data_IF_034910260040
#
_entry.id   IF_034910260040
#
_cell.length_a   1.000
_cell.length_b   1.000
_cell.length_c   1.000
_cell.angle_alpha   90.00
_cell.angle_beta   90.00
_cell.angle_gamma   90.00
#
_symmetry.space_group_name_H-M   'P 1'
#
loop_
_entity.id
_entity.type
_entity.pdbx_description
1 polymer ?
#
# COMPACT_ATOMS: atom_id res chain seq x y z
N UNK A 1 24.41 -40.84 14.27
CA UNK A 1 24.52 -40.85 12.51
C UNK A 1 23.41 -39.87 12.15
N UNK A 2 23.83 -39.25 11.22
CA UNK A 2 25.11 -39.29 10.50
C UNK A 2 25.39 -38.26 9.97
N UNK A 3 26.88 -38.47 9.94
CA UNK A 3 27.70 -37.73 9.54
C UNK A 3 28.39 -36.00 8.91
N UNK A 4 29.06 -35.15 9.86
CA UNK A 4 29.51 -34.22 9.02
C UNK A 4 30.52 -35.16 8.24
N UNK A 5 31.05 -34.11 7.16
CA UNK A 5 32.10 -33.90 6.32
C UNK A 5 32.75 -33.07 6.27
N UNK A 6 33.71 -32.38 7.13
CA UNK A 6 34.49 -31.01 6.64
C UNK A 6 35.65 -31.36 5.48
N UNK A 7 36.53 -31.06 4.35
CA UNK A 7 37.24 -30.25 4.37
C UNK A 7 37.93 -29.30 3.56
N UNK A 8 38.52 -28.01 4.46
CA UNK A 8 39.14 -27.03 3.85
C UNK A 8 40.32 -27.08 3.16
N UNK A 9 40.28 -26.37 2.39
CA UNK A 9 42.13 -26.21 1.70
C UNK A 9 42.23 -24.84 1.95
N UNK A 10 43.14 -23.99 3.25
CA UNK A 10 43.57 -22.65 3.41
C UNK A 10 43.86 -21.84 2.54
N UNK A 11 43.48 -20.45 2.89
CA UNK A 11 44.45 -19.64 2.47
C UNK A 11 43.55 -18.20 3.38
N UNK A 12 45.51 -17.66 3.69
CA UNK A 12 44.68 -16.48 4.77
C UNK A 12 44.15 -14.93 4.18
N UNK A 13 43.14 -14.63 4.69
CA UNK A 13 42.54 -13.14 4.66
C UNK A 13 41.91 -12.94 5.46
N UNK A 14 41.98 -11.98 6.23
CA UNK A 14 40.97 -11.17 7.10
C UNK A 14 39.67 -10.97 6.90
N UNK A 15 38.62 -12.15 6.72
CA UNK A 15 36.94 -11.53 6.23
C UNK A 15 36.41 -11.03 7.64
N UNK A 16 36.67 -9.82 7.99
CA UNK A 16 35.90 -9.71 9.18
C UNK A 16 33.98 -10.19 8.69
N UNK A 17 33.58 -10.79 9.25
CA UNK A 17 32.34 -11.67 9.28
C UNK A 17 31.59 -10.53 9.95
N UNK A 18 30.95 -9.21 9.05
CA UNK A 18 30.36 -8.19 9.55
C UNK A 18 29.21 -9.19 9.30
N UNK A 19 28.83 -9.74 10.80
CA UNK A 19 27.37 -9.72 10.84
C UNK A 19 26.21 -8.60 11.05
N UNK A 20 26.03 -8.20 9.93
CA UNK A 20 25.02 -6.89 9.61
C UNK A 20 23.56 -7.76 10.33
N UNK A 21 23.91 -7.77 11.31
CA UNK A 21 21.91 -7.78 11.74
C UNK A 21 21.50 -6.82 11.30
N UNK A 22 20.98 -6.51 9.33
CA UNK A 22 20.33 -5.22 9.54
C UNK A 22 18.69 -6.24 9.51
N UNK A 23 18.25 -5.38 10.40
CA UNK A 23 16.69 -5.55 10.10
C UNK A 23 15.94 -5.20 8.97
N UNK A 24 15.71 -5.93 8.11
CA UNK A 24 15.23 -5.72 6.93
C UNK A 24 13.95 -4.50 7.34
N UNK A 25 14.13 -3.33 7.19
CA UNK A 25 12.52 -2.47 7.65
C UNK A 25 12.15 -2.35 6.02
N UNK A 26 11.43 -3.10 5.82
CA UNK A 26 10.22 -3.30 4.69
C UNK A 26 9.75 -1.52 4.67
N UNK A 27 9.98 -1.14 3.30
CA UNK A 27 9.54 0.19 2.76
C UNK A 27 8.80 0.33 2.48
N UNK A 28 7.93 -0.57 2.08
CA UNK A 28 6.02 -0.79 1.77
C UNK A 28 5.33 -0.65 3.08
N UNK A 29 4.55 0.21 2.93
CA UNK A 29 3.23 0.70 4.07
C UNK A 29 2.08 0.87 3.77
N UNK A 30 1.19 1.17 4.46
CA UNK A 30 -0.21 1.87 3.77
C UNK A 30 -0.50 2.71 4.87
N UNK A 31 -1.57 3.64 4.51
CA UNK A 31 -2.11 4.49 5.72
C UNK A 31 -3.69 4.84 4.93
N UNK A 32 -4.43 4.99 5.90
CA UNK A 32 -5.98 5.37 5.29
C UNK A 32 -6.28 6.12 6.43
N UNK A 33 -7.52 6.84 5.98
CA UNK A 33 -8.23 7.70 6.65
C UNK A 33 -9.52 7.73 6.90
N UNK A 34 -10.25 7.29 7.95
CA UNK A 34 -11.63 6.82 8.06
C UNK A 34 -12.45 8.33 8.64
N UNK A 35 -11.71 9.53 8.89
CA UNK A 35 -12.87 10.55 9.38
C UNK A 35 -11.33 11.66 9.11
N UNK A 36 -11.63 12.74 8.72
CA UNK A 36 -10.88 14.01 9.22
C UNK A 36 -10.99 14.50 10.36
N UNK A 37 -9.54 14.89 11.25
CA UNK A 37 -7.82 14.73 10.40
C UNK A 37 -7.41 13.17 10.43
N UNK A 38 -8.32 12.35 10.83
CA UNK A 38 -7.78 10.94 11.67
C UNK A 38 -6.89 10.52 10.38
N UNK A 39 -5.87 9.35 10.47
CA UNK A 39 -5.17 8.81 9.70
C UNK A 39 -4.21 7.78 10.74
N UNK A 40 -4.34 6.93 10.21
CA UNK A 40 -3.88 5.41 10.27
C UNK A 40 -3.04 4.99 9.44
N UNK A 41 -1.37 4.67 9.93
CA UNK A 41 -0.28 4.27 9.22
C UNK A 41 0.25 2.47 9.93
N UNK A 42 0.27 1.97 8.76
CA UNK A 42 0.67 0.65 8.84
C UNK A 42 1.81 -0.31 8.10
N UNK A 43 2.93 -0.69 8.76
CA UNK A 43 3.91 -1.51 7.72
C UNK A 43 4.39 -2.48 8.75
N UNK A 44 5.03 -3.38 7.85
CA UNK A 44 5.69 -4.71 8.33
C UNK A 44 6.42 -4.57 9.80
N UNK A 45 6.02 -4.71 10.75
CA UNK A 45 7.02 -4.86 11.95
C UNK A 45 8.80 -5.97 11.95
N UNK A 46 9.52 -5.09 12.31
CA UNK A 46 11.15 -5.85 12.30
C UNK A 46 11.29 -7.34 12.20
N UNK A 47 9.93 -7.98 13.49
CA UNK A 47 10.21 -9.26 13.73
C UNK A 47 9.36 -10.18 12.75
N UNK A 48 8.41 -9.22 11.66
CA UNK A 48 8.20 -10.09 10.53
C UNK A 48 6.59 -10.42 10.67
N UNK A 49 6.21 -11.09 12.07
CA UNK A 49 5.07 -11.24 12.81
C UNK A 49 4.19 -10.29 13.10
N UNK A 50 4.40 -9.01 13.27
CA UNK A 50 3.48 -8.15 13.57
C UNK A 50 3.34 -7.07 12.30
N UNK A 51 2.53 -6.24 12.62
CA UNK A 51 2.47 -4.76 11.90
C UNK A 51 2.84 -4.20 12.92
N UNK A 52 3.80 -2.82 12.71
CA UNK A 52 3.92 -1.89 13.17
C UNK A 52 2.68 -0.61 13.08
N UNK A 53 1.78 0.27 14.14
CA UNK A 53 0.72 0.77 13.83
C UNK A 53 1.36 2.15 14.63
N UNK A 54 0.45 3.13 13.56
CA UNK A 54 0.82 4.84 14.21
C UNK A 54 -0.25 5.49 14.00
N UNK A 55 -1.01 6.51 14.34
CA UNK A 55 -2.07 7.16 13.94
C UNK A 55 -1.67 8.57 14.60
N UNK A 56 -3.00 9.35 13.92
CA UNK A 56 -2.77 10.95 14.20
C UNK A 56 -4.68 10.92 14.62
N UNK A 57 -4.58 11.83 15.83
CA UNK A 57 -5.90 12.13 16.47
C UNK A 57 -6.59 13.14 16.32
N UNK A 58 -5.61 13.94 15.54
CA UNK A 58 -6.37 15.01 14.80
C UNK A 58 -5.57 16.31 16.16
N UNK A 59 -4.67 16.22 17.11
CA UNK A 59 -3.92 16.78 18.36
C UNK A 59 -2.52 16.36 18.31
N UNK A 60 -2.66 14.74 17.96
CA UNK A 60 -0.96 13.92 18.42
C UNK A 60 -0.82 12.80 17.69
N UNK A 61 0.21 12.77 17.21
CA UNK A 61 0.33 10.90 17.09
C UNK A 61 0.89 10.01 18.44
N UNK A 62 -0.34 8.90 17.79
CA UNK A 62 -0.35 7.84 18.81
C UNK A 62 0.01 6.53 18.76
N UNK A 63 1.18 5.77 19.38
CA UNK A 63 1.19 5.94 20.14
C UNK A 63 2.62 7.36 20.49
N UNK A 64 2.21 8.53 21.39
CA UNK A 64 3.29 9.47 21.33
C UNK A 64 4.64 8.61 21.08
N UNK A 65 5.14 7.43 21.58
CA UNK A 65 6.54 7.16 21.51
C UNK A 65 6.15 5.81 20.95
N UNK A 66 7.45 5.77 19.79
CA UNK A 66 7.22 4.40 18.76
C UNK A 66 5.65 4.25 18.48
N UNK A 67 5.75 2.75 18.26
CA UNK A 67 4.33 2.56 17.48
C UNK A 67 3.40 1.58 18.43
N UNK A 68 2.24 0.91 17.97
CA UNK A 68 1.46 0.46 18.68
C UNK A 68 2.36 -1.80 17.66
N UNK A 69 2.42 -2.25 18.15
CA UNK A 69 2.31 -3.87 17.78
C UNK A 69 1.46 -4.73 17.60
N UNK A 70 0.47 -4.56 16.61
CA UNK A 70 -0.26 -5.25 16.25
C UNK A 70 -0.29 -6.54 15.45
N UNK A 71 -0.81 -8.08 16.17
CA UNK A 71 -0.04 -9.01 15.54
C UNK A 71 -0.79 -9.51 14.38
N UNK A 72 0.11 -9.93 13.78
CA UNK A 72 -0.06 -10.28 12.25
C UNK A 72 0.17 -11.37 11.78
N UNK A 73 0.79 -12.45 12.75
CA UNK A 73 0.89 -13.85 12.07
C UNK A 73 1.84 -13.88 10.66
N UNK A 74 2.88 -13.02 10.88
CA UNK A 74 3.38 -13.46 9.60
C UNK A 74 2.97 -12.24 8.67
N UNK A 75 3.04 -11.31 8.17
CA UNK A 75 2.31 -10.01 7.35
C UNK A 75 3.57 -9.46 5.89
N UNK A 76 3.21 -9.50 5.11
CA UNK A 76 3.51 -9.35 3.87
C UNK A 76 3.31 -7.42 4.19
N UNK A 77 3.37 -6.42 3.22
CA UNK A 77 3.10 -5.20 3.10
C UNK A 77 1.63 -5.11 2.93
N UNK A 78 0.90 -4.25 4.20
CA UNK A 78 -0.47 -4.24 4.02
C UNK A 78 -1.06 -2.97 3.21
N UNK A 79 -2.50 -3.85 2.55
CA UNK A 79 -3.32 -3.03 2.41
C UNK A 79 -4.69 -2.50 3.10
N UNK A 80 -4.78 -1.19 3.19
CA UNK A 80 -6.00 -0.80 4.16
C UNK A 80 -7.36 -0.08 3.17
N UNK A 81 -8.29 0.36 4.12
CA UNK A 81 -9.02 0.89 3.59
C UNK A 81 -10.18 1.09 4.19
N UNK A 82 -11.35 2.26 4.06
CA UNK A 82 -11.69 2.70 4.81
C UNK A 82 -13.56 2.83 4.07
N UNK A 83 -14.79 2.41 5.01
CA UNK A 83 -15.65 2.29 3.91
C UNK A 83 -16.65 3.24 4.93
N UNK A 84 -16.24 3.82 6.41
CA UNK A 84 -17.04 4.49 6.97
C UNK A 84 -16.37 5.11 7.97
N UNK A 85 -16.90 6.17 8.70
CA UNK A 85 -16.30 6.59 10.20
C UNK A 85 -16.38 5.49 10.93
N UNK A 86 -15.16 5.63 11.83
CA UNK A 86 -14.80 4.82 12.66
C UNK A 86 -14.24 3.67 12.27
N UNK A 87 -13.90 3.22 11.15
CA UNK A 87 -14.00 1.59 10.63
C UNK A 87 -12.71 1.82 9.82
N UNK A 88 -11.96 1.17 9.73
CA UNK A 88 -10.62 0.73 8.83
C UNK A 88 -10.62 -1.00 8.88
N UNK A 89 -10.03 -1.46 7.47
CA UNK A 89 -9.54 -2.66 7.33
C UNK A 89 -8.22 -2.89 6.60
N UNK A 90 -7.76 -3.74 7.63
CA UNK A 90 -6.17 -3.98 6.85
C UNK A 90 -6.16 -5.46 6.84
N UNK A 91 -5.54 -5.59 5.41
CA UNK A 91 -5.71 -6.99 4.62
C UNK A 91 -4.05 -7.14 4.25
N UNK A 92 -3.41 -8.48 4.33
CA UNK A 92 -2.01 -8.61 4.07
C UNK A 92 -2.10 -10.32 3.47
N UNK A 93 -1.12 -10.78 2.81
CA UNK A 93 -0.52 -12.23 2.64
C UNK A 93 -0.03 -12.26 4.04
N UNK A 94 0.11 -13.62 4.32
CA UNK A 94 0.63 -14.30 5.40
C UNK A 94 2.09 -14.75 4.28
N UNK A 95 3.21 -14.76 5.28
CA UNK A 95 4.41 -15.10 4.51
C UNK A 95 4.45 -16.79 4.55
N UNK A 96 3.85 -17.26 5.67
CA UNK A 96 4.71 -18.98 5.35
C UNK A 96 3.11 -19.74 4.45
N UNK A 97 2.46 -19.04 3.99
CA UNK A 97 1.10 -19.75 2.93
C UNK A 97 1.04 -18.36 2.18
N UNK A 98 -0.19 -18.99 1.38
CA UNK A 98 -0.32 -18.07 0.24
C UNK A 98 -2.02 -17.37 0.98
N UNK A 99 -2.23 -17.25 2.14
CA UNK A 99 -3.83 -16.88 2.40
C UNK A 99 -3.54 -15.73 2.63
N UNK A 100 -5.09 -14.88 2.57
CA UNK A 100 -4.94 -13.71 2.84
C UNK A 100 -5.90 -13.43 4.10
N UNK A 101 -5.35 -12.62 5.21
CA UNK A 101 -5.41 -12.32 6.60
C UNK A 101 -5.78 -10.75 6.44
N UNK A 102 -6.87 -10.84 7.41
CA UNK A 102 -7.53 -9.59 7.78
C UNK A 102 -7.93 -9.30 9.11
N UNK A 103 -7.94 -8.05 9.62
CA UNK A 103 -8.04 -7.51 10.24
C UNK A 103 -8.69 -6.28 10.60
N UNK A 104 -9.42 -5.42 11.43
CA UNK A 104 -10.36 -4.50 10.93
C UNK A 104 -10.50 -3.21 12.43
N UNK A 105 -10.19 -2.37 12.28
CA UNK A 105 -10.57 -1.64 13.75
C UNK A 105 -12.34 -1.11 13.30
N UNK A 106 -13.33 -1.24 14.31
CA UNK A 106 -14.93 -0.61 14.49
C UNK A 106 -15.02 -0.25 16.31
N UNK A 107 -14.64 0.78 16.52
CA UNK A 107 -14.45 1.15 18.02
C UNK A 107 -13.56 -0.14 18.61
N UNK A 108 -13.00 -0.75 18.01
CA UNK A 108 -12.31 -2.04 18.92
C UNK A 108 -11.37 -2.91 17.47
N UNK A 109 -10.19 -3.56 18.19
CA UNK A 109 -9.82 -4.30 17.24
C UNK A 109 -10.66 -5.67 17.03
N UNK A 110 -10.60 -5.91 15.79
CA UNK A 110 -11.09 -7.31 15.20
C UNK A 110 -10.46 -7.82 14.37
N UNK A 111 -10.72 -9.25 13.80
CA UNK A 111 -11.05 -9.88 14.97
C UNK A 111 -10.24 -10.12 16.86
N UNK A 112 -10.65 -10.62 17.74
CA UNK A 112 -9.55 -10.00 19.05
C UNK A 112 -8.51 -9.76 18.98
N UNK A 113 -7.71 -8.75 19.39
CA UNK A 113 -6.49 -8.16 19.42
C UNK A 113 -5.30 -9.36 19.14
N UNK A 114 -5.49 -10.44 19.72
CA UNK A 114 -4.37 -11.53 19.52
C UNK A 114 -4.97 -12.89 18.31
N UNK A 115 -6.02 -12.55 17.79
CA UNK A 115 -6.62 -13.39 16.47
C UNK A 115 -5.90 -12.62 15.67
N UNK A 116 -6.46 -13.20 14.39
CA UNK A 116 -6.53 -13.18 12.82
C UNK A 116 -7.66 -14.00 12.25
N UNK A 117 -8.23 -13.26 11.21
CA UNK A 117 -8.96 -13.72 10.29
C UNK A 117 -8.60 -14.21 9.11
N UNK A 118 -8.46 -15.28 8.86
CA UNK A 118 -8.09 -16.20 7.76
C UNK A 118 -9.02 -16.65 6.22
N UNK A 119 -8.25 -15.47 5.33
CA UNK A 119 -9.35 -15.71 3.99
C UNK A 119 -9.30 -16.45 3.13
N UNK A 120 -8.46 -17.87 3.32
CA UNK A 120 -7.55 -18.29 2.41
C UNK A 120 -6.77 -17.30 0.78
N UNK A 121 -7.28 -18.13 -0.04
CA UNK A 121 -7.08 -17.72 -1.46
C UNK A 121 -5.76 -17.79 -2.35
N UNK A 122 -4.84 -18.67 -1.79
CA UNK A 122 -3.47 -18.75 -2.73
C UNK A 122 -2.85 -17.45 -3.49
N UNK A 123 -2.70 -16.49 -2.48
CA UNK A 123 -2.64 -15.09 -3.09
C UNK A 123 -1.16 -14.57 -2.88
N UNK A 124 -0.47 -13.87 -3.70
CA UNK A 124 1.00 -13.35 -3.43
C UNK A 124 0.85 -11.69 -3.39
N UNK A 125 -0.55 -11.71 -3.66
CA UNK A 125 -0.46 -9.61 -3.08
C UNK A 125 -1.60 -9.45 -3.42
N UNK A 126 -2.19 -8.59 -2.50
CA UNK A 126 -3.50 -8.76 -2.02
C UNK A 126 -3.37 -6.73 -2.04
N UNK A 127 -4.72 -6.61 -2.65
CA UNK A 127 -5.03 -4.62 -2.52
C UNK A 127 -6.60 -4.59 -1.94
N UNK A 128 -7.00 -3.48 -1.27
CA UNK A 128 -8.15 -3.14 -0.94
C UNK A 128 -8.90 -2.01 -1.68
N UNK A 129 -10.13 -1.80 -1.57
CA UNK A 129 -10.84 -0.86 -2.11
C UNK A 129 -12.21 -0.70 -1.15
N UNK A 130 -12.74 0.50 -1.64
CA UNK A 130 -14.08 0.42 -0.98
C UNK A 130 -15.09 1.18 -1.60
N UNK A 131 -16.23 0.68 -2.07
CA UNK A 131 -17.33 1.65 -3.53
C UNK A 131 -18.30 1.51 -2.81
N UNK A 132 -18.94 1.08 -1.57
CA UNK A 132 -19.75 2.20 -0.66
C UNK A 132 -19.79 1.50 0.86
N UNK A 133 -20.46 2.22 1.59
CA UNK A 133 -20.88 2.11 3.12
C UNK A 133 -21.06 0.54 3.64
N UNK A 134 -20.37 -0.06 4.41
CA UNK A 134 -20.50 -1.28 5.01
C UNK A 134 -20.38 -2.39 4.03
N UNK A 135 -19.20 -2.46 2.80
CA UNK A 135 -18.50 -2.91 1.78
C UNK A 135 -16.97 -2.79 1.61
N UNK A 136 -16.20 -4.12 1.45
CA UNK A 136 -14.81 -3.89 1.20
C UNK A 136 -14.69 -5.43 0.01
N UNK A 137 -13.93 -4.46 -0.94
CA UNK A 137 -13.48 -5.27 -2.26
C UNK A 137 -12.04 -5.59 -2.20
N UNK A 138 -11.91 -6.55 -2.57
CA UNK A 138 -10.49 -7.24 -2.31
C UNK A 138 -10.17 -7.65 -3.85
N UNK A 139 -9.39 -7.58 -4.24
CA UNK A 139 -8.25 -8.19 -5.27
C UNK A 139 -6.84 -8.32 -5.27
N UNK A 140 -6.56 -9.49 -5.11
CA UNK A 140 -5.03 -10.00 -5.21
C UNK A 140 -4.53 -11.37 -6.20
N UNK A 141 -3.62 -10.93 -6.62
CA UNK A 141 -2.85 -11.98 -7.81
C UNK A 141 -2.44 -13.74 -6.80
N UNK A 142 -3.13 -14.31 -7.89
CA UNK A 142 -2.56 -15.92 -7.60
C UNK A 142 -1.70 -16.75 -9.26
N UNK A 143 -0.91 -16.42 -8.72
CA UNK A 143 -0.08 -16.95 -9.84
C UNK A 143 -0.05 -15.88 -11.20
N UNK A 144 -0.64 -15.86 -12.37
CA UNK A 144 -0.41 -14.54 -13.27
C UNK A 144 -2.05 -14.20 -13.03
N UNK A 145 -3.11 -14.69 -12.55
CA UNK A 145 -4.74 -14.80 -12.66
C UNK A 145 -4.64 -13.89 -11.38
N UNK A 146 -5.46 -13.18 -11.63
CA UNK A 146 -6.33 -12.29 -10.50
C UNK A 146 -7.59 -13.18 -9.73
N UNK A 147 -8.08 -12.99 -8.54
CA UNK A 147 -8.62 -13.15 -7.84
C UNK A 147 -9.75 -12.35 -7.38
N UNK A 148 -11.01 -12.36 -6.38
CA UNK A 148 -11.39 -11.53 -6.07
C UNK A 148 -12.45 -12.17 -4.86
N UNK A 149 -12.66 -11.12 -4.21
CA UNK A 149 -13.79 -11.53 -2.68
C UNK A 149 -14.05 -9.90 -2.15
N UNK A 150 -14.87 -10.27 -1.48
CA UNK A 150 -15.33 -8.91 -0.78
C UNK A 150 -16.66 -9.10 0.56
N UNK A 151 -16.65 -8.17 1.24
CA UNK A 151 -17.24 -8.29 2.22
C UNK A 151 -18.40 -6.95 1.89
N UNK A 152 -19.78 -7.80 2.22
CA UNK A 152 -20.98 -7.18 1.92
C UNK A 152 -22.05 -7.77 3.20
N UNK A 153 -22.32 -6.51 3.54
CA UNK A 153 -23.88 -6.65 5.01
C UNK A 153 -23.06 -7.70 5.85
N UNK A 154 -22.02 -7.93 6.39
CA UNK A 154 -21.54 -8.84 7.29
C UNK A 154 -22.05 -9.95 6.58
N UNK A 155 -21.48 -10.24 5.52
CA UNK A 155 -20.65 -11.43 5.25
C UNK A 155 -19.40 -11.22 3.83
N UNK A 156 -18.94 -12.48 4.18
CA UNK A 156 -17.31 -12.28 3.01
C UNK A 156 -18.19 -13.14 1.77
N UNK A 157 -18.19 -12.80 0.38
CA UNK A 157 -18.20 -13.17 -0.61
C UNK A 157 -17.44 -13.81 -1.73
N UNK A 158 -16.83 -14.84 -1.96
CA UNK A 158 -17.62 -15.70 -1.80
C UNK A 158 -17.52 -16.36 -0.64
N UNK A 159 -18.57 -16.90 0.21
CA UNK A 159 -18.66 -17.55 1.83
C UNK A 159 -17.10 -18.43 2.48
N UNK A 160 -16.52 -18.48 3.44
CA UNK A 160 -15.58 -19.39 3.70
C UNK A 160 -14.25 -18.67 3.16
N UNK A 161 -13.31 -19.49 2.91
CA UNK A 161 -12.15 -19.04 2.76
C UNK A 161 -11.80 -19.16 1.09
N UNK A 162 -13.51 -19.60 0.27
CA UNK A 162 -13.12 -19.01 -1.13
C UNK A 162 -13.20 -17.80 -2.04
N UNK A 163 -12.50 -18.02 -3.07
CA UNK A 163 -12.37 -16.32 -3.81
C UNK A 163 -12.91 -16.76 -5.41
N UNK A 164 -13.36 -15.33 -6.24
CA UNK A 164 -14.13 -15.92 -7.25
C UNK A 164 -12.63 -15.59 -8.18
N UNK A 165 -12.63 -16.10 -9.26
CA UNK A 165 -11.30 -16.17 -10.38
C UNK A 165 -11.94 -14.73 -11.07
N UNK A 166 -10.85 -13.60 -11.31
CA UNK A 166 -11.36 -12.45 -12.06
C UNK A 166 -10.23 -12.79 -13.43
N UNK A 167 -9.68 -14.13 -13.67
CA UNK A 167 -9.15 -14.62 -14.85
C UNK A 167 -7.48 -13.69 -15.04
N UNK A 168 -7.45 -13.49 -16.52
CA UNK A 168 -5.99 -12.69 -17.03
C UNK A 168 -4.76 -13.72 -16.78
N UNK A 169 -4.00 -12.71 -17.32
CA UNK A 169 -2.68 -13.75 -17.61
C UNK A 169 -1.60 -12.22 -17.45
N UNK A 170 -1.30 -12.03 -16.27
CA UNK A 170 -1.07 -10.99 -15.73
C UNK A 170 0.57 -10.77 -15.34
N UNK A 171 1.55 -9.76 -15.65
CA UNK A 171 2.88 -9.78 -15.37
C UNK A 171 3.07 -8.79 -14.24
N UNK A 172 1.52 -8.19 -13.93
CA UNK A 172 2.07 -7.15 -12.59
C UNK A 172 0.68 -7.65 -11.73
N UNK A 173 1.07 -6.87 -10.77
CA UNK A 173 -0.12 -7.08 -9.42
C UNK A 173 -0.74 -6.09 -10.08
N UNK A 174 -2.27 -6.23 -9.41
CA UNK A 174 -4.06 -5.72 -9.79
C UNK A 174 -3.16 -4.62 -9.07
N UNK A 175 -4.46 -3.67 -9.78
CA UNK A 175 -4.88 -1.94 -9.27
C UNK A 175 -6.41 -2.00 -9.51
N UNK A 176 -6.91 -1.34 -7.90
CA UNK A 176 -8.58 -1.52 -8.34
C UNK A 176 -8.67 0.18 -7.61
N UNK A 177 -9.99 0.26 -7.86
CA UNK A 177 -10.68 1.68 -7.52
C UNK A 177 -11.89 1.48 -8.00
N UNK A 178 -12.42 2.24 -6.81
CA UNK A 178 -14.12 2.85 -7.62
C UNK A 178 -14.56 4.30 -7.57
N UNK A 179 -15.42 4.63 -8.48
CA UNK A 179 -15.96 6.00 -8.77
C UNK A 179 -17.56 6.27 -7.97
N UNK A 180 -17.77 5.12 -7.32
CA UNK A 180 -19.26 5.21 -7.01
C UNK A 180 -19.99 3.67 -6.63
N UNK A 181 -21.07 3.48 -6.08
CA UNK A 181 -21.81 2.47 -5.93
C UNK A 181 -22.07 1.71 -7.24
N UNK A 182 -21.73 0.23 -6.89
CA UNK A 182 -21.80 -0.75 -7.69
C UNK A 182 -20.65 -0.42 -8.79
N UNK A 183 -19.89 0.30 -8.93
CA UNK A 183 -18.63 0.07 -9.93
C UNK A 183 -17.41 -0.21 -9.00
N UNK A 184 -16.70 -1.35 -9.43
CA UNK A 184 -15.30 -1.53 -8.71
C UNK A 184 -14.61 -2.09 -10.36
N UNK A 185 -13.16 -0.86 -11.26
CA UNK A 185 -12.56 -0.80 -11.79
C UNK A 185 -10.89 -1.37 -11.23
N UNK A 186 -10.32 -2.63 -12.37
CA UNK A 186 -9.13 -3.31 -12.57
C UNK A 186 -8.51 -3.10 -13.56
N UNK A 187 -6.97 -2.68 -13.01
CA UNK A 187 -6.43 -2.89 -14.24
C UNK A 187 -5.25 -3.06 -13.96
N UNK A 188 -4.17 -3.97 -14.61
CA UNK A 188 -3.22 -4.84 -15.01
C UNK A 188 -2.06 -4.73 -15.87
N UNK A 189 -1.11 -5.24 -15.80
CA UNK A 189 -0.24 -5.10 -16.98
C UNK A 189 -0.05 -6.90 -17.58
N UNK A 190 -0.38 -7.19 -18.84
CA UNK A 190 -0.06 -8.43 -18.79
C UNK A 190 1.05 -8.49 -19.32
N UNK A 191 1.56 -9.51 -19.88
CA UNK A 191 2.72 -10.69 -19.94
C UNK A 191 3.48 -9.65 -21.68
N UNK A 192 2.77 -9.02 -22.07
CA UNK A 192 3.00 -8.40 -23.45
C UNK A 192 3.36 -6.84 -22.95
N UNK A 193 3.33 -6.17 -21.83
CA UNK A 193 3.08 -4.85 -21.35
C UNK A 193 1.98 -4.05 -22.12
N UNK A 194 1.15 -4.82 -22.11
CA UNK A 194 -0.53 -4.08 -22.14
C UNK A 194 -0.99 -3.81 -21.19
N UNK A 195 -1.41 -2.75 -21.05
CA UNK A 195 -2.51 -2.39 -20.01
C UNK A 195 -3.71 -2.69 -20.12
N UNK A 196 -4.37 -4.13 -19.35
CA UNK A 196 -5.85 -4.06 -19.75
C UNK A 196 -6.68 -3.86 -18.23
N UNK A 197 -7.92 -3.45 -18.57
CA UNK A 197 -9.26 -2.99 -17.64
C UNK A 197 -10.47 -4.54 -17.56
N UNK A 198 -10.39 -4.39 -16.33
CA UNK A 198 -11.93 -4.91 -16.42
C UNK A 198 -12.39 -4.18 -14.95
N UNK A 199 -13.72 -4.34 -15.25
CA UNK A 199 -14.81 -3.43 -14.15
C UNK A 199 -16.22 -4.22 -13.87
N UNK A 200 -16.65 -3.88 -13.01
CA UNK A 200 -17.86 -4.84 -12.25
C UNK A 200 -19.00 -3.53 -12.70
N UNK A 201 -19.90 -3.46 -13.38
CA UNK A 201 -21.22 -2.68 -13.65
C UNK A 201 -22.70 -3.24 -13.66
N UNK A 202 -23.37 -3.90 -12.98
CA UNK A 202 -24.26 -4.68 -13.07
C UNK A 202 -24.32 -6.46 -13.67
N UNK A 203 -23.02 -6.65 -13.05
CA UNK A 203 -22.41 -7.37 -13.51
C UNK A 203 -20.73 -7.29 -14.36
N UNK A 204 -19.85 -8.76 -14.14
CA UNK A 204 -18.72 -8.69 -14.23
C UNK A 204 -18.02 -8.65 -16.41
N UNK A 205 -17.59 -7.60 -16.22
CA UNK A 205 -17.59 -7.34 -17.96
C UNK A 205 -16.61 -8.12 -18.41
N UNK A 206 -15.63 -8.36 -19.60
CA UNK A 206 -14.37 -9.17 -19.53
C UNK A 206 -13.52 -8.42 -19.66
N UNK A 207 -11.65 -8.74 -19.74
CA UNK A 207 -10.94 -7.91 -20.38
C UNK A 207 -10.73 -6.99 -21.33
N UNK A 208 -10.38 -5.82 -21.37
CA UNK A 208 -10.29 -5.44 -22.78
C UNK A 208 -8.85 -4.50 -22.55
N UNK A 209 -8.67 -4.04 -23.65
CA UNK A 209 -7.04 -3.37 -23.51
C UNK A 209 -7.10 -2.08 -23.62
N UNK A 210 -6.90 -1.32 -22.68
CA UNK A 210 -6.67 0.60 -22.70
C UNK A 210 -5.27 0.77 -23.12
N UNK A 211 -4.22 0.30 -22.93
CA UNK A 211 -3.08 0.80 -23.84
C UNK A 211 -2.18 -0.06 -24.19
N UNK A 212 -1.48 0.00 -25.69
CA UNK A 212 -0.51 -1.14 -26.01
C UNK A 212 0.67 -1.05 -25.93
N UNK A 213 1.15 -0.48 -24.78
CA UNK A 213 2.23 -0.14 -23.93
C UNK A 213 3.49 -0.20 -24.73
N UNK A 214 4.83 -0.85 -24.46
CA UNK A 214 4.94 -1.72 -23.39
C UNK A 214 4.72 -0.78 -21.84
N UNK A 215 3.99 -1.06 -21.12
CA UNK A 215 3.90 -1.04 -19.76
C UNK A 215 4.43 -1.67 -19.04
N UNK A 216 5.17 -1.17 -17.34
CA UNK A 216 5.76 -2.47 -16.47
C UNK A 216 5.63 -1.83 -15.34
N UNK A 217 6.11 -2.50 -14.03
CA UNK A 217 5.61 -2.24 -12.72
C UNK A 217 4.12 -2.62 -12.26
N UNK A 218 3.47 -2.24 -11.05
CA UNK A 218 2.36 -2.16 -11.11
C UNK A 218 1.74 -1.12 -11.23
N UNK A 219 0.61 -1.01 -12.37
CA UNK A 219 -0.11 0.32 -12.55
C UNK A 219 -1.07 1.00 -11.42
N UNK A 220 -1.34 2.19 -11.57
CA UNK A 220 -2.54 2.80 -10.55
C UNK A 220 -3.72 3.13 -11.25
N UNK A 221 -4.83 2.77 -10.36
CA UNK A 221 -6.06 4.04 -11.20
C UNK A 221 -6.85 4.24 -9.93
N UNK A 222 -7.10 5.60 -10.20
CA UNK A 222 -7.91 6.61 -8.96
C UNK A 222 -9.01 7.35 -9.50
N UNK A 223 -9.74 8.02 -8.74
CA UNK A 223 -11.02 8.58 -9.07
C UNK A 223 -11.59 9.64 -8.09
N UNK A 224 -11.95 10.83 -8.57
CA UNK A 224 -12.01 12.08 -8.31
C UNK A 224 -14.15 12.06 -7.54
N UNK A 225 -14.59 11.27 -8.27
CA UNK A 225 -16.23 10.70 -8.24
C UNK A 225 -16.36 10.15 -9.66
N UNK A 226 -17.98 9.94 -9.22
CA UNK A 226 -18.75 8.99 -10.31
C UNK A 226 -18.39 9.68 -11.78
N UNK A 227 -18.45 9.07 -12.27
CA UNK A 227 -17.87 9.65 -14.05
C UNK A 227 -16.34 9.97 -14.09
N UNK A 228 -15.49 9.72 -13.14
CA UNK A 228 -14.51 9.99 -13.73
C UNK A 228 -13.37 8.70 -13.29
N UNK A 229 -12.63 7.94 -14.22
CA UNK A 229 -11.21 7.14 -13.63
C UNK A 229 -10.39 8.29 -14.14
N UNK A 230 -9.10 7.64 -13.61
CA UNK A 230 -7.83 8.55 -14.50
C UNK A 230 -6.66 7.06 -13.81
N UNK A 231 -5.94 6.73 -14.96
CA UNK A 231 -5.04 5.49 -14.97
C UNK A 231 -3.80 5.81 -14.95
N UNK A 232 -2.98 5.02 -14.49
CA UNK A 232 -1.32 5.53 -14.37
C UNK A 232 -0.41 4.35 -14.83
N UNK A 233 0.28 4.83 -15.69
CA UNK A 233 1.30 3.65 -15.84
C UNK A 233 2.88 4.29 -16.45
N UNK A 234 3.92 2.99 -16.22
CA UNK A 234 5.05 3.96 -16.33
C UNK A 234 5.78 2.98 -17.99
N UNK A 235 5.69 3.77 -18.10
CA UNK A 235 6.31 3.20 -19.84
C UNK A 235 7.60 2.58 -19.61
N UNK A 236 8.97 2.43 -20.54
CA UNK A 236 9.98 1.80 -20.55
C UNK A 236 11.13 2.28 -19.87
N UNK A 237 10.99 3.89 -20.17
CA UNK A 237 12.12 4.80 -19.69
C UNK A 237 11.90 5.37 -17.79
N UNK A 238 10.54 4.81 -17.46
CA UNK A 238 10.24 5.50 -16.01
C UNK A 238 9.10 6.72 -16.32
N UNK A 239 9.02 7.53 -17.18
CA UNK A 239 7.93 7.77 -17.41
C UNK A 239 6.82 7.92 -17.00
N UNK A 240 5.97 9.06 -16.17
CA UNK A 240 4.38 8.47 -15.79
C UNK A 240 3.80 8.78 -17.30
N UNK A 241 2.96 7.66 -16.96
CA UNK A 241 2.19 8.27 -18.67
C UNK A 241 0.50 7.99 -17.94
N UNK A 242 -0.44 9.01 -18.13
CA UNK A 242 -1.67 8.94 -17.60
C UNK A 242 -3.07 9.09 -19.04
N UNK A 243 -3.49 8.22 -18.86
CA UNK A 243 -5.31 7.82 -19.46
C UNK A 243 -6.14 8.17 -18.70
N UNK A 244 -7.59 9.11 -19.02
CA UNK A 244 -8.48 9.16 -18.27
C UNK A 244 -9.57 9.09 -18.90
N UNK A 245 -11.05 8.35 -18.33
CA UNK A 245 -12.05 8.40 -18.27
C UNK A 245 -13.05 9.82 -18.32
N UNK A 246 -13.69 10.66 -18.99
CA UNK A 246 -14.51 11.87 -18.61
C UNK A 246 -16.23 11.73 -18.55
N UNK A 247 -16.21 10.79 -18.41
CA UNK A 247 -17.60 10.22 -18.37
C UNK A 247 -18.68 10.06 -19.69
N UNK A 248 -17.86 9.99 -21.01
CA UNK A 248 -18.10 9.44 -22.18
C UNK A 248 -17.45 8.81 -23.11
N UNK A 249 -15.80 9.02 -22.74
CA UNK A 249 -15.00 8.30 -23.34
C UNK A 249 -13.63 8.11 -23.07
N UNK A 250 -12.47 7.03 -23.26
CA UNK A 250 -11.66 7.71 -22.63
C UNK A 250 -10.50 8.43 -23.57
N UNK A 251 -9.70 9.32 -22.81
CA UNK A 251 -9.09 10.40 -23.53
C UNK A 251 -7.90 9.41 -24.45
N UNK A 252 -7.04 10.16 -25.00
CA UNK A 252 -5.85 9.58 -25.75
C UNK A 252 -4.81 9.46 -24.32
N UNK A 253 -3.63 8.42 -23.95
CA UNK A 253 -2.82 8.82 -23.26
C UNK A 253 -1.89 9.96 -23.27
N UNK A 254 -1.43 10.75 -22.24
CA UNK A 254 -0.60 11.31 -22.21
C UNK A 254 1.21 11.18 -21.24
N UNK A 255 1.98 11.67 -21.56
CA UNK A 255 3.36 11.61 -20.79
C UNK A 255 3.79 12.75 -20.00
N UNK A 256 3.79 12.64 -18.81
CA UNK A 256 4.08 13.38 -17.62
C UNK A 256 5.23 13.49 -17.66
N UNK A 257 6.05 13.17 -17.84
CA UNK A 257 7.22 12.82 -17.75
C UNK A 257 8.10 11.93 -16.52
N UNK A 258 8.78 13.05 -16.17
CA UNK A 258 9.79 12.15 -14.54
C UNK A 258 10.49 10.79 -15.17
N UNK A 259 11.48 10.27 -13.83
CA UNK A 259 11.90 8.96 -14.22
C UNK A 259 11.97 8.25 -12.91
N UNK A 260 11.01 7.62 -12.87
CA UNK A 260 10.34 6.84 -11.43
C UNK A 260 10.18 5.58 -11.74
N UNK A 261 10.88 4.45 -10.68
CA UNK A 261 10.67 3.07 -10.62
C UNK A 261 9.42 2.42 -9.75
N UNK A 262 8.69 3.25 -9.40
CA UNK A 262 7.33 2.83 -9.24
C UNK A 262 6.37 4.02 -9.72
N UNK A 263 5.28 3.41 -9.73
CA UNK A 263 3.97 4.49 -9.63
C UNK A 263 3.84 5.62 -8.73
N UNK A 264 4.40 6.75 -8.82
CA UNK A 264 4.02 7.64 -7.94
C UNK A 264 2.42 7.88 -7.11
N UNK A 265 2.07 8.18 -6.00
CA UNK A 265 0.78 8.09 -5.76
C UNK A 265 0.50 9.28 -5.80
N UNK A 266 -0.94 8.78 -6.03
CA UNK A 266 -1.96 10.27 -6.96
C UNK A 266 -3.12 10.52 -5.54
N UNK A 267 -3.27 11.51 -5.29
CA UNK A 267 -4.21 11.80 -4.56
C UNK A 267 -5.39 12.55 -5.62
N UNK A 268 -6.55 12.66 -5.14
CA UNK A 268 -7.68 14.08 -5.71
C UNK A 268 -8.31 14.53 -4.35
N UNK A 269 -8.25 16.06 -4.36
CA UNK A 269 -8.73 16.67 -2.96
C UNK A 269 -10.11 17.32 -3.57
N UNK A 270 -10.18 17.54 -4.90
CA UNK A 270 -11.60 17.75 -5.48
C UNK A 270 -11.31 17.52 -7.01
N UNK A 271 -12.76 17.85 -7.44
CA UNK A 271 -13.21 17.32 -9.29
C UNK A 271 -12.12 18.10 -10.09
N UNK A 272 -11.05 17.75 -10.31
CA UNK A 272 -9.92 18.29 -11.70
C UNK A 272 -8.91 18.62 -10.90
N UNK A 273 -9.09 18.37 -9.42
CA UNK A 273 -7.44 18.77 -9.07
C UNK A 273 -7.06 17.37 -8.62
N UNK A 274 -5.72 17.55 -8.92
CA UNK A 274 -4.64 16.03 -8.98
C UNK A 274 -3.43 16.52 -8.07
N UNK A 275 -3.04 15.87 -7.36
CA UNK A 275 -1.71 15.92 -6.78
C UNK A 275 -0.96 14.53 -6.93
N UNK A 276 0.09 14.74 -7.96
CA UNK A 276 1.12 13.50 -7.87
C UNK A 276 2.35 13.62 -7.06
N UNK A 277 2.77 12.93 -6.04
CA UNK A 277 4.30 12.60 -5.14
C UNK A 277 4.45 11.16 -5.42
N UNK A 278 5.83 11.20 -5.97
CA UNK A 278 6.52 9.91 -6.37
C UNK A 278 8.22 10.22 -6.10
N UNK A 279 8.89 9.18 -5.61
CA UNK A 279 10.31 9.21 -5.34
C UNK A 279 10.97 9.13 -6.59
N UNK A 280 12.02 10.07 -6.62
CA UNK A 280 12.99 10.31 -7.90
C UNK A 280 14.58 10.36 -7.43
N UNK A 281 15.10 8.94 -7.51
CA UNK A 281 16.42 8.91 -6.34
C UNK A 281 16.20 8.78 -5.14
N UNK A 282 16.50 9.42 -4.34
CA UNK A 282 15.88 9.54 -2.89
C UNK A 282 15.19 10.75 -2.44
N UNK A 283 14.34 11.71 -3.01
CA UNK A 283 13.77 12.64 -3.35
C UNK A 283 12.49 12.28 -3.91
N UNK A 284 11.38 12.86 -3.07
CA UNK A 284 10.19 13.02 -3.42
C UNK A 284 9.75 14.34 -4.05
N UNK A 285 9.17 14.32 -5.25
CA UNK A 285 8.87 15.12 -6.05
C UNK A 285 8.04 15.38 -6.08
N UNK A 286 6.71 16.62 -6.36
CA UNK A 286 5.56 16.72 -6.51
C UNK A 286 5.26 17.04 -8.30
N UNK A 287 4.06 16.88 -8.32
CA UNK A 287 3.25 17.41 -9.72
C UNK A 287 1.48 17.53 -9.80
N UNK A 288 1.47 18.46 -9.57
CA UNK A 288 -0.28 18.87 -9.86
C UNK A 288 -0.83 19.39 -10.99
N UNK A 289 -2.31 18.91 -11.10
CA UNK A 289 -3.31 19.23 -12.36
C UNK A 289 -3.85 20.70 -11.45
N UNK A 290 -4.48 21.54 -12.14
CA UNK A 290 -5.12 22.93 -11.51
C UNK A 290 -6.51 22.73 -11.91
N UNK A 291 -6.79 22.07 -12.63
CA UNK A 291 -8.43 21.95 -13.37
C UNK A 291 -8.10 22.15 -15.06
N UNK A 292 -6.61 22.76 -15.10
CA UNK A 292 -7.02 22.99 -16.69
C UNK A 292 -5.49 22.62 -17.25
N UNK A 293 -4.02 22.99 -15.95
CA UNK A 293 -3.08 22.60 -16.30
C UNK A 293 -2.44 21.94 -15.82
N UNK A 294 -1.38 20.76 -16.09
CA UNK A 294 -0.28 20.03 -15.36
C UNK A 294 0.78 21.39 -14.94
N UNK A 295 1.06 21.49 -13.99
CA UNK A 295 2.64 22.02 -13.74
C UNK A 295 3.21 21.62 -13.47
N UNK A 296 4.69 22.14 -13.19
CA UNK A 296 6.01 21.26 -13.58
C UNK A 296 6.59 20.35 -12.54
N UNK A 297 7.12 19.08 -13.12
CA UNK A 297 7.75 18.49 -11.22
C UNK A 297 8.07 19.51 -10.79
N UNK A 298 8.34 19.48 -9.15
CA UNK A 298 8.96 19.97 -8.01
C UNK A 298 9.93 19.05 -7.54
N UNK A 299 10.91 19.70 -6.46
CA UNK A 299 11.62 18.62 -5.54
C UNK A 299 10.54 19.11 -4.03
N UNK A 300 10.57 18.04 -3.28
CA UNK A 300 9.26 18.07 -2.45
C UNK A 300 10.33 17.84 -0.74
N UNK A 301 10.86 16.83 -0.81
CA UNK A 301 12.06 16.64 0.48
C UNK A 301 12.88 15.37 -0.03
N UNK A 302 13.93 15.41 0.44
CA UNK A 302 15.40 14.66 0.32
C UNK A 302 15.68 13.13 1.47
N UNK A 303 16.08 12.49 1.12
CA UNK A 303 16.72 11.42 2.10
C UNK A 303 15.79 10.50 2.42
N UNK A 304 14.90 9.75 1.27
CA UNK A 304 14.05 8.76 1.88
C UNK A 304 14.17 7.68 1.10
N UNK A 305 14.39 6.31 1.33
CA UNK A 305 14.41 5.34 1.42
C UNK A 305 12.83 4.37 0.57
N UNK A 306 11.86 4.92 1.01
CA UNK A 306 10.48 4.22 0.70
C UNK A 306 10.03 4.88 -0.53
N UNK A 307 8.91 4.27 -0.99
CA UNK A 307 8.16 5.70 -1.73
C UNK A 307 7.15 5.95 -1.07
N UNK A 308 6.89 7.36 -1.11
CA UNK A 308 5.93 8.11 -0.57
C UNK A 308 4.39 7.36 0.04
N UNK A 309 3.93 7.76 1.16
CA UNK A 309 2.38 7.36 1.20
C UNK A 309 1.54 8.93 0.96
N UNK A 310 1.01 8.31 -0.06
CA UNK A 310 -0.60 10.14 0.10
C UNK A 310 -1.36 10.18 0.57
N UNK A 311 -1.97 10.72 1.24
CA UNK A 311 -3.72 10.94 2.04
C UNK A 311 -3.85 12.30 1.56
N UNK A 312 -5.41 12.48 0.64
CA UNK A 312 -5.61 13.85 0.65
C UNK A 312 -7.26 14.02 1.78
N UNK A 313 -7.37 15.25 2.36
CA UNK A 313 -8.17 15.40 3.14
C UNK A 313 -9.34 15.82 2.09
N UNK A 314 -10.58 15.34 1.85
CA UNK A 314 -11.50 15.75 0.97
C UNK A 314 -12.09 16.97 0.31
N UNK A 315 -12.36 17.39 -0.55
CA UNK A 315 -12.86 18.66 -0.61
C UNK A 315 -11.95 20.19 0.09
N UNK A 316 -10.66 19.13 0.53
CA UNK A 316 -9.38 20.49 0.85
C UNK A 316 -8.26 20.47 0.62
N UNK A 317 -7.66 20.79 0.09
CA UNK A 317 -5.74 20.56 -0.65
C UNK A 317 -5.43 20.49 0.72
N UNK A 318 -5.50 20.15 1.27
CA UNK A 318 -4.45 19.36 2.88
C UNK A 318 -3.77 17.96 2.57
N UNK A 319 -2.86 17.77 2.25
CA UNK A 319 -1.92 16.99 2.06
C UNK A 319 -0.91 16.03 3.05
N UNK A 320 -1.46 14.87 3.62
CA UNK A 320 -0.69 14.44 4.51
C UNK A 320 0.30 13.66 3.20
N UNK A 321 1.69 13.64 3.66
CA UNK A 321 2.74 13.14 2.76
C UNK A 321 3.74 12.02 3.83
N UNK A 322 4.16 11.05 3.94
CA UNK A 322 4.46 10.04 4.92
C UNK A 322 5.91 9.28 3.46
N UNK A 323 6.58 8.73 4.66
CA UNK A 323 8.10 8.01 4.10
C UNK A 323 8.65 7.35 4.91
N UNK A 324 9.36 6.78 4.60
CA UNK A 324 10.23 6.09 5.19
C UNK A 324 11.81 6.65 5.30
N UNK A 325 12.44 7.51 5.81
CA UNK A 325 13.82 8.05 5.30
C UNK A 325 15.00 7.08 5.62
N UNK A 326 16.40 7.23 4.74
CA UNK A 326 17.37 6.23 4.60
C UNK A 326 17.98 5.75 5.83
N UNK A 327 17.44 6.22 7.07
CA UNK A 327 17.79 5.60 8.35
C UNK A 327 16.95 5.22 9.21
N UNK A 328 15.97 4.65 8.43
CA UNK A 328 14.81 3.71 9.12
C UNK A 328 13.87 4.75 9.82
N UNK A 329 13.87 5.92 9.20
CA UNK A 329 13.03 6.84 10.30
C UNK A 329 11.27 6.88 9.85
N UNK A 330 10.32 6.78 10.52
CA UNK A 330 9.27 7.31 9.49
C UNK A 330 9.12 8.77 9.34
N UNK A 331 8.98 9.50 8.46
CA UNK A 331 8.68 11.11 8.03
C UNK A 331 7.36 11.11 7.93
N UNK A 332 7.02 12.66 8.46
CA UNK A 332 6.03 13.49 8.29
C UNK A 332 6.02 14.68 7.13
N UNK A 333 5.19 15.29 6.59
CA UNK A 333 5.28 16.50 5.96
C UNK A 333 3.45 16.77 5.40
N UNK A 334 3.39 18.17 5.82
CA UNK A 334 1.78 17.82 5.52
C UNK A 334 1.70 19.18 4.50
N UNK A 335 0.81 19.00 3.57
CA UNK A 335 0.98 20.63 2.76
C UNK A 335 -0.79 21.11 3.49
N UNK A 336 -0.46 22.54 4.14
CA UNK A 336 -1.74 23.36 4.67
C UNK A 336 -3.21 23.61 3.75
N UNK A 337 -2.88 23.38 2.28
CA UNK A 337 -3.69 24.08 1.96
C UNK A 337 -3.18 25.79 1.36
N UNK A 338 -2.14 26.18 1.89
CA UNK A 338 -1.05 27.53 1.71
C UNK A 338 0.26 27.21 1.53
N UNK A 339 0.53 26.32 2.88
CA UNK A 339 2.32 26.11 2.66
C UNK A 339 2.79 24.55 3.21
N UNK A 340 4.02 24.10 3.03
CA UNK A 340 4.26 22.89 3.62
C UNK A 340 4.78 22.78 4.99
N UNK A 341 4.46 22.24 5.60
CA UNK A 341 5.22 22.23 7.14
C UNK A 341 5.82 20.97 7.35
N UNK A 342 7.09 21.29 8.41
CA UNK A 342 6.84 22.01 8.95
C UNK A 342 7.70 23.67 8.22
N UNK A 343 8.01 23.06 6.93
CA UNK A 343 8.56 23.95 6.15
C UNK A 343 8.70 23.34 4.77
N UNK A 344 9.29 23.91 3.91
CA UNK A 344 9.43 23.46 2.25
C UNK A 344 10.62 22.60 2.35
N UNK A 345 10.71 21.38 2.32
CA UNK A 345 11.61 20.47 2.49
C UNK A 345 12.41 19.57 3.56
N UNK A 346 11.40 20.13 4.66
CA UNK A 346 12.00 19.81 6.43
C UNK A 346 10.50 19.01 6.21
N UNK A 347 10.91 17.61 7.26
CA UNK A 347 9.79 17.14 7.70
C UNK A 347 9.92 16.78 9.32
N UNK A 348 8.88 16.16 9.57
CA UNK A 348 8.83 15.59 11.16
C UNK A 348 9.38 14.03 11.32
N UNK A 349 9.60 13.71 12.05
CA UNK A 349 10.16 12.65 12.61
C UNK A 349 8.72 11.79 13.20
N UNK A 350 8.64 10.53 12.81
CA UNK A 350 7.67 10.02 13.90
C UNK A 350 8.03 8.55 14.49
N UNK A 351 8.70 8.42 14.24
CA UNK A 351 9.69 7.32 15.19
C UNK A 351 10.89 6.29 14.26
N UNK A 352 11.15 5.77 14.78
CA UNK A 352 11.92 4.39 14.51
C UNK A 352 11.67 3.43 13.89
N UNK A 353 11.40 2.78 12.50
CA UNK A 353 11.37 1.46 12.21
C UNK A 353 12.25 0.26 12.63
N UNK A 354 13.22 0.79 12.83
CA UNK A 354 14.54 -0.29 13.02
C UNK A 354 13.84 -0.52 14.85
N UNK A 355 13.64 0.07 15.69
CA UNK A 355 13.17 -0.56 17.13
C UNK A 355 11.90 0.43 17.17
N UNK A 356 11.10 -0.15 16.71
CA UNK A 356 9.58 0.33 16.51
C UNK A 356 8.48 0.52 18.16
N UNK A 357 9.11 -0.69 19.17
CA UNK A 357 8.31 -1.29 19.88
C UNK A 357 8.87 -0.98 21.54
N UNK A 358 10.16 0.12 21.39
CA UNK A 358 10.87 0.27 22.52
C UNK A 358 11.33 -0.98 23.30
N UNK A 359 11.78 -0.30 24.81
CA UNK A 359 12.23 -1.44 25.27
C UNK A 359 11.29 -1.71 26.00
N UNK A 360 10.30 -1.48 27.10
CA UNK A 360 8.77 -1.61 27.58
C UNK A 360 8.51 -2.95 27.06
N UNK A 361 8.40 -3.30 25.70
CA UNK A 361 8.02 -4.59 25.20
C UNK A 361 8.45 -5.67 25.05
N UNK A 362 9.86 -6.02 26.03
CA UNK A 362 10.83 -6.69 26.50
C UNK A 362 10.21 -7.54 27.10
N UNK A 363 9.52 -6.58 28.11
CA UNK A 363 8.55 -7.68 29.25
C UNK A 363 7.28 -8.54 28.90
N UNK A 364 6.82 -8.50 27.59
CA UNK A 364 6.33 -9.64 26.95
C UNK A 364 6.37 -9.76 25.98
N UNK A 365 7.66 -10.12 25.80
CA UNK A 365 7.90 -11.02 25.07
C UNK A 365 7.68 -12.49 25.88
N UNK A 366 6.85 -13.25 26.12
CA UNK A 366 6.98 -14.83 25.86
C UNK A 366 7.99 -15.12 24.86
N UNK A 367 8.79 -15.41 25.34
CA UNK A 367 10.16 -16.23 24.65
C UNK A 367 9.22 -17.56 23.68
N UNK A 368 9.04 -17.88 22.32
CA UNK A 368 8.37 -18.56 21.89
C UNK A 368 10.22 -19.67 21.99
N UNK A 369 10.02 -20.39 23.20
CA UNK A 369 10.90 -21.53 23.09
C UNK A 369 11.08 -22.00 22.07
N UNK A 370 11.84 -22.77 21.37
CA UNK A 370 12.29 -23.83 20.49
C UNK A 370 11.16 -24.95 20.55
N UNK A 371 10.40 -25.46 20.01
CA UNK A 371 9.30 -26.27 19.85
C UNK A 371 9.59 -27.49 20.92
N UNK A 372 8.79 -27.63 21.80
CA UNK A 372 8.08 -28.71 22.52
C UNK A 372 8.77 -29.43 23.64
N UNK A 373 8.28 -28.74 25.00
CA UNK A 373 7.50 -30.20 25.30
C UNK A 373 6.53 -29.30 26.91
N UNK A 374 5.78 -29.85 27.47
CA UNK A 374 5.04 -29.47 28.34
C UNK A 374 5.89 -29.83 29.80
N UNK A 375 6.34 -28.82 30.58
CA UNK A 375 6.12 -28.77 31.84
C UNK A 375 5.21 -27.95 32.70
#
# INVERSE_FOLDING_TARGET
MVYAREVSLLLPGLATLVVGVGTRVDTDFSAVSWADPRVDVFGVGPDEASLWHKFWTGWDWQPRSGFERVPAAEASPPSTSSWGEGRFDVVYVNASGSNVLHKYYDGGWGPSWEDVEDLGGNVTFITSTSRSPGRLDLVGRSGDSYVYKAWIHGEWLPGGKHWQTFGGDFASDPAITSWGPGRLDVVGIAKDGYLEHRYWQHGLSKWGILGEGPFHGTPRITSWGEDRLDIWALGEGGELNHLFWDGTQYQGWESLGGKFTEIPQVVHWEAGKIDIIGKNGDTFVLKNFDGFNWNGWYNLATSFASEPVVLAKRGENFLTVLGIDKGGGLRSQIWSGYDWQPGPHETWYLGDLSWPYGLSDVKNQKTLGPAGELK
#
